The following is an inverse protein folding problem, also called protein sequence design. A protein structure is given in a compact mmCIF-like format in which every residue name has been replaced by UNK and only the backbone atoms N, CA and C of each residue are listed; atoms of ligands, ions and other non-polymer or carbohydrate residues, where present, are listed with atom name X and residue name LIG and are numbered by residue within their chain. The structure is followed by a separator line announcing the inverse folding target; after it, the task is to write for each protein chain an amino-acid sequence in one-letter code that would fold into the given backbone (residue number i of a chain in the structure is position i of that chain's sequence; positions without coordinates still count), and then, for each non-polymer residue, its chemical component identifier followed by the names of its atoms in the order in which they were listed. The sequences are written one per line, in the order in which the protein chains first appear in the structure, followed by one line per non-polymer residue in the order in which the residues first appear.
data_IF_518199712476
#
_entry.id   IF_518199712476
#
_cell.length_a   1.000
_cell.length_b   1.000
_cell.length_c   1.000
_cell.angle_alpha   90.00
_cell.angle_beta   90.00
_cell.angle_gamma   90.00
#
_symmetry.space_group_name_H-M   'P 1'
#
loop_
_entity.id
_entity.type
_entity.pdbx_description
1 polymer ?
#
# COMPACT_ATOMS: atom_id res chain seq x y z
N UNK A 1 37.45 -7.59 -8.15
CA UNK A 1 39.03 -7.79 -8.59
C UNK A 1 39.15 -9.16 -8.16
N UNK A 2 39.91 -9.90 -8.83
CA UNK A 2 40.49 -11.24 -8.65
C UNK A 2 41.91 -10.77 -8.78
N UNK A 3 42.81 -10.63 -7.65
CA UNK A 3 44.01 -10.25 -7.07
C UNK A 3 44.67 -11.88 -7.09
N UNK A 4 45.11 -12.18 -7.47
CA UNK A 4 46.40 -13.40 -7.16
C UNK A 4 48.00 -12.91 -7.01
N UNK A 5 48.44 -13.26 -6.10
CA UNK A 5 49.42 -12.55 -5.37
C UNK A 5 50.59 -13.84 -5.64
N UNK A 6 51.73 -14.38 -6.69
CA UNK A 6 52.56 -14.85 -6.41
C UNK A 6 53.84 -13.74 -5.94
N UNK A 7 53.79 -14.00 -4.49
CA UNK A 7 55.29 -13.52 -3.64
C UNK A 7 55.28 -11.76 -3.25
N UNK A 8 54.12 -10.97 -3.33
CA UNK A 8 54.00 -9.89 -3.12
C UNK A 8 53.49 -9.92 -1.21
N UNK A 9 53.83 -9.45 0.03
CA UNK A 9 53.83 -9.79 1.49
C UNK A 9 52.75 -8.84 1.28
N UNK A 10 52.01 -7.73 0.08
CA UNK A 10 51.08 -6.28 0.57
C UNK A 10 50.51 -6.47 -0.99
N UNK A 11 49.33 -6.09 -0.56
CA UNK A 11 48.63 -5.97 -1.53
C UNK A 11 48.01 -5.06 -1.76
N UNK A 12 48.26 -3.89 -2.18
CA UNK A 12 47.28 -2.32 -2.34
C UNK A 12 45.99 -2.63 -3.38
N UNK A 13 44.87 -2.64 -2.64
CA UNK A 13 43.99 -2.55 -3.64
C UNK A 13 43.62 -0.75 -3.79
N UNK A 14 43.40 -0.46 -4.37
CA UNK A 14 43.11 1.21 -4.74
C UNK A 14 41.75 1.00 -5.87
N UNK A 15 40.95 1.39 -5.77
CA UNK A 15 40.81 3.18 -5.52
C UNK A 15 39.62 3.80 -5.01
N UNK A 16 39.66 2.87 -3.55
CA UNK A 16 38.26 3.33 -2.76
C UNK A 16 38.53 3.30 -1.40
N UNK A 17 38.91 1.92 -0.73
CA UNK A 17 39.46 1.77 0.59
C UNK A 17 40.82 0.97 0.83
N UNK A 18 41.47 1.20 0.72
CA UNK A 18 43.07 0.52 0.05
C UNK A 18 43.26 -0.25 1.64
N UNK A 19 43.32 -1.71 0.80
CA UNK A 19 43.42 -3.10 2.07
C UNK A 19 44.96 -3.38 2.35
N UNK A 20 45.43 -3.06 2.88
CA UNK A 20 46.89 -4.25 3.53
C UNK A 20 46.85 -5.52 3.92
N UNK A 21 47.15 -6.11 3.12
CA UNK A 21 47.08 -7.99 3.65
C UNK A 21 48.29 -8.25 3.70
N UNK A 22 48.76 -9.22 4.73
CA UNK A 22 50.22 -9.70 4.47
C UNK A 22 49.76 -11.33 4.51
N UNK A 23 50.46 -12.20 3.80
CA UNK A 23 50.05 -13.32 3.38
C UNK A 23 50.31 -14.42 4.65
N UNK A 24 51.66 -14.25 5.64
CA UNK A 24 51.87 -14.54 6.60
C UNK A 24 50.79 -14.85 7.84
N UNK A 25 50.09 -13.94 7.54
CA UNK A 25 48.88 -13.67 8.83
C UNK A 25 47.76 -14.72 8.41
N UNK A 26 47.84 -15.69 7.81
CA UNK A 26 47.14 -16.59 7.83
C UNK A 26 47.42 -17.87 7.77
N UNK A 27 46.52 -18.89 8.60
CA UNK A 27 46.68 -19.88 8.68
C UNK A 27 46.55 -20.85 7.47
N UNK A 28 47.63 -20.99 6.22
CA UNK A 28 47.15 -21.67 5.28
C UNK A 28 48.63 -22.42 4.85
N UNK A 29 48.47 -23.71 4.00
CA UNK A 29 49.43 -24.44 3.47
C UNK A 29 50.54 -23.10 2.75
N UNK A 30 51.83 -23.39 2.84
CA UNK A 30 52.94 -22.66 2.43
C UNK A 30 52.73 -22.37 1.44
N UNK A 31 52.43 -23.55 0.62
CA UNK A 31 52.24 -24.21 -0.79
C UNK A 31 50.93 -23.47 -1.59
N UNK A 32 49.87 -22.86 -0.97
CA UNK A 32 48.90 -22.57 -1.25
C UNK A 32 49.11 -20.70 -1.24
N UNK A 33 48.76 -20.26 -2.41
CA UNK A 33 48.43 -18.64 -2.67
C UNK A 33 47.33 -18.36 -1.66
N UNK A 34 47.12 -17.11 -1.53
CA UNK A 34 46.36 -16.29 -1.03
C UNK A 34 45.28 -15.73 -2.30
N UNK A 35 44.31 -15.64 -2.58
CA UNK A 35 43.44 -15.30 -3.36
C UNK A 35 42.17 -14.09 -2.43
N UNK A 36 42.47 -12.78 -2.72
CA UNK A 36 41.64 -11.88 -2.37
C UNK A 36 40.63 -11.36 -3.17
N UNK A 37 39.10 -11.94 -2.91
CA UNK A 37 38.25 -11.17 -3.98
C UNK A 37 37.93 -10.18 -3.09
N UNK A 38 37.81 -9.06 -3.49
CA UNK A 38 36.95 -7.43 -3.46
C UNK A 38 35.79 -6.95 -4.44
N UNK A 39 34.50 -7.17 -3.77
CA UNK A 39 33.06 -6.48 -4.48
C UNK A 39 33.14 -5.24 -4.10
N UNK A 40 33.24 -4.50 -4.64
CA UNK A 40 32.50 -3.09 -4.54
C UNK A 40 30.88 -3.55 -4.41
N UNK A 41 29.93 -2.91 -3.43
CA UNK A 41 28.80 -3.32 -3.32
C UNK A 41 28.28 -2.17 -3.16
N UNK A 42 29.12 -0.43 -3.59
CA UNK A 42 28.57 0.97 -3.39
C UNK A 42 27.32 1.32 -4.56
N UNK A 43 26.52 0.66 -5.34
CA UNK A 43 25.46 0.13 -6.30
C UNK A 43 24.68 0.55 -5.01
N UNK A 44 23.91 2.12 -4.70
CA UNK A 44 23.13 2.39 -3.41
C UNK A 44 22.20 1.21 -3.35
N UNK A 45 21.69 0.57 -4.70
CA UNK A 45 20.03 -0.47 -4.44
C UNK A 45 21.13 -1.54 -3.99
N UNK A 46 21.91 -2.20 -3.61
CA UNK A 46 22.56 -3.01 -3.14
C UNK A 46 22.54 -3.42 -1.94
N UNK A 47 23.41 -2.10 -1.43
CA UNK A 47 23.36 -1.74 0.25
C UNK A 47 22.26 -0.96 0.90
N UNK A 48 21.48 -0.56 0.13
CA UNK A 48 19.74 -0.32 0.63
C UNK A 48 18.87 -1.49 0.61
N UNK A 49 19.45 -2.43 -0.51
CA UNK A 49 18.51 -3.78 0.20
C UNK A 49 18.84 -4.60 1.28
N UNK A 50 19.99 -4.69 1.48
CA UNK A 50 20.28 -5.16 2.99
C UNK A 50 20.12 -4.35 4.32
N UNK A 51 19.33 -3.33 4.28
CA UNK A 51 18.94 -2.49 5.09
C UNK A 51 19.53 -1.43 5.70
N UNK A 52 18.65 -0.13 6.47
CA UNK A 52 19.86 1.02 7.10
C UNK A 52 19.56 0.39 9.01
N UNK A 53 19.59 -0.33 8.86
CA UNK A 53 19.47 -1.36 10.18
C UNK A 53 20.68 -1.80 11.12
N UNK A 54 21.40 -0.81 12.03
CA UNK A 54 22.73 -1.82 12.82
C UNK A 54 22.77 -2.15 14.18
N UNK A 55 23.44 -2.43 14.47
CA UNK A 55 23.37 -2.79 16.20
C UNK A 55 24.72 -2.71 16.58
N UNK A 56 25.07 -1.77 18.12
CA UNK A 56 26.54 -1.87 18.18
C UNK A 56 26.57 -3.01 19.15
N UNK A 57 27.74 -3.10 20.03
CA UNK A 57 28.59 -4.29 21.17
C UNK A 57 27.36 -4.18 22.28
N UNK A 58 27.05 -3.47 22.83
CA UNK A 58 25.74 -4.01 23.69
C UNK A 58 24.60 -4.25 23.41
N UNK A 59 24.10 -4.78 21.69
CA UNK A 59 22.96 -4.94 21.17
C UNK A 59 21.65 -3.71 20.74
N UNK A 60 22.35 -2.51 21.62
CA UNK A 60 21.55 -1.55 21.40
C UNK A 60 21.10 -0.81 19.69
N UNK A 61 19.85 -0.44 19.17
CA UNK A 61 20.02 -0.23 17.60
C UNK A 61 20.49 1.09 16.86
N UNK A 62 21.24 0.85 16.01
CA UNK A 62 21.40 1.79 15.31
C UNK A 62 20.71 1.84 13.85
N UNK A 63 20.57 3.06 13.30
CA UNK A 63 20.04 3.55 12.27
C UNK A 63 21.53 3.82 11.26
N UNK A 64 21.82 3.47 10.04
CA UNK A 64 22.80 3.01 9.34
C UNK A 64 22.79 4.00 7.91
N UNK A 65 23.83 5.09 7.74
CA UNK A 65 23.46 5.67 6.44
C UNK A 65 25.05 5.02 5.70
N UNK A 66 24.83 4.10 4.58
CA UNK A 66 26.04 3.08 3.84
C UNK A 66 26.79 4.55 3.02
N UNK A 67 28.06 4.58 3.55
CA UNK A 67 29.40 5.64 2.38
C UNK A 67 29.89 4.44 1.26
N UNK A 68 29.77 3.35 2.03
CA UNK A 68 31.03 2.22 1.35
C UNK A 68 30.42 0.77 1.57
N UNK A 69 30.24 0.05 0.98
CA UNK A 69 29.74 -1.09 1.15
C UNK A 69 30.68 -2.30 0.53
N UNK A 70 31.14 -3.79 1.04
CA UNK A 70 32.30 -4.40 -0.06
C UNK A 70 32.05 -5.44 0.99
N UNK A 71 32.26 -6.63 0.33
CA UNK A 71 32.83 -8.00 0.56
C UNK A 71 34.09 -8.33 0.42
N UNK A 72 34.39 -9.10 1.21
CA UNK A 72 35.71 -9.39 1.06
C UNK A 72 35.89 -10.78 1.68
N UNK A 73 36.90 -11.81 0.72
CA UNK A 73 36.86 -13.02 0.96
C UNK A 73 38.60 -13.46 0.93
N UNK A 74 38.70 -14.42 1.47
CA UNK A 74 40.00 -15.00 1.87
C UNK A 74 39.89 -16.34 1.50
N UNK A 75 40.54 -16.66 -0.04
CA UNK A 75 39.92 -18.28 -0.14
C UNK A 75 42.20 -18.77 -0.16
N UNK A 76 42.63 -19.39 -0.40
CA UNK A 76 43.23 -20.34 -1.03
C UNK A 76 43.29 -20.40 -2.20
N UNK A 77 44.43 -20.76 -3.64
CA UNK A 77 44.17 -20.89 -4.69
C UNK A 77 43.60 -22.15 -5.38
N UNK A 78 43.21 -23.42 -4.20
CA UNK A 78 42.64 -24.32 -4.06
C UNK A 78 41.27 -23.88 -4.39
N UNK A 79 40.81 -22.95 -3.37
CA UNK A 79 39.30 -22.99 -3.86
C UNK A 79 38.88 -23.23 -1.88
N UNK A 80 39.78 -23.46 -1.14
CA UNK A 80 40.01 -23.54 0.78
C UNK A 80 39.63 -22.15 0.93
N UNK A 81 38.56 -21.93 2.17
CA UNK A 81 38.30 -21.14 2.95
C UNK A 81 39.82 -21.20 3.63
N UNK A 82 40.30 -19.33 3.60
CA UNK A 82 41.37 -18.87 4.34
C UNK A 82 41.05 -18.27 5.68
N UNK A 83 41.43 -18.68 6.79
CA UNK A 83 41.17 -17.95 7.62
C UNK A 83 42.59 -17.59 8.67
N UNK A 84 42.66 -16.03 9.41
CA UNK A 84 43.63 -15.42 9.74
C UNK A 84 43.58 -16.10 11.00
N UNK A 85 45.30 -16.41 11.29
CA UNK A 85 46.00 -16.76 12.37
C UNK A 85 45.12 -15.77 13.87
N UNK A 86 45.05 -16.98 14.79
CA UNK A 86 44.72 -15.96 16.31
C UNK A 86 45.59 -14.98 16.41
N UNK A 87 44.65 -13.69 16.64
CA UNK A 87 45.38 -12.15 16.72
C UNK A 87 45.96 -11.65 15.56
N UNK A 88 45.77 -11.82 14.56
CA UNK A 88 46.54 -11.66 13.16
C UNK A 88 45.03 -10.60 12.79
N UNK A 89 45.31 -9.58 11.92
CA UNK A 89 44.33 -8.67 11.54
C UNK A 89 44.63 -7.94 9.52
N UNK A 90 43.63 -7.76 9.63
CA UNK A 90 43.55 -7.28 7.97
C UNK A 90 43.87 -5.75 8.36
N UNK A 91 44.21 -4.80 7.24
CA UNK A 91 44.51 -3.34 7.78
C UNK A 91 43.37 -2.82 6.89
N UNK A 92 42.87 -2.23 6.95
CA UNK A 92 41.50 -1.16 5.44
C UNK A 92 41.92 0.40 6.17
N UNK A 93 42.06 1.52 4.97
CA UNK A 93 42.34 2.48 5.28
C UNK A 93 40.62 3.01 4.35
N UNK A 94 40.70 4.22 5.12
CA UNK A 94 39.66 4.66 4.87
C UNK A 94 39.61 6.44 4.30
N UNK A 95 40.74 7.24 4.21
CA UNK A 95 41.51 8.36 4.29
C UNK A 95 40.81 8.85 3.15
N UNK A 96 39.79 7.83 2.03
CA UNK A 96 39.20 8.70 1.31
C UNK A 96 37.68 9.12 1.30
N UNK A 97 37.38 8.73 2.63
CA UNK A 97 35.94 8.51 2.89
C UNK A 97 35.51 10.31 3.70
N UNK A 98 34.52 10.92 3.00
CA UNK A 98 34.26 11.68 3.57
C UNK A 98 33.71 11.92 5.00
N UNK A 99 34.02 12.35 5.81
CA UNK A 99 33.16 12.10 7.19
C UNK A 99 32.23 13.29 7.54
N UNK A 100 30.99 12.95 7.70
CA UNK A 100 30.03 14.33 7.92
C UNK A 100 29.41 14.30 9.56
N UNK A 101 29.88 12.52 10.23
CA UNK A 101 29.17 12.26 11.56
C UNK A 101 30.12 10.76 11.98
N UNK A 102 29.52 10.02 13.20
CA UNK A 102 30.18 9.07 13.25
C UNK A 102 29.94 8.10 13.13
N UNK A 103 30.80 7.97 12.23
CA UNK A 103 31.62 6.98 11.19
C UNK A 103 31.64 5.42 11.97
N UNK A 104 31.83 4.43 11.23
CA UNK A 104 31.72 3.04 12.19
C UNK A 104 32.08 1.87 11.08
N UNK A 105 33.28 1.13 11.35
CA UNK A 105 32.97 -0.01 10.30
C UNK A 105 32.33 -1.14 10.93
N UNK A 106 31.19 -1.47 10.02
CA UNK A 106 29.97 -2.58 10.07
C UNK A 106 30.36 -4.16 9.35
N UNK A 107 29.83 -5.17 10.01
CA UNK A 107 30.43 -6.28 9.18
C UNK A 107 28.56 -6.79 9.67
N UNK A 108 28.09 -7.07 8.10
CA UNK A 108 26.39 -7.87 8.21
C UNK A 108 26.32 -9.11 8.67
N UNK A 109 25.76 -9.54 10.06
CA UNK A 109 24.77 -10.55 10.19
C UNK A 109 24.11 -11.13 9.25
N UNK A 110 24.68 -12.57 8.55
CA UNK A 110 23.66 -13.12 7.95
C UNK A 110 22.49 -13.96 8.59
N UNK A 111 22.70 -14.12 9.66
CA UNK A 111 21.82 -15.33 11.02
C UNK A 111 20.95 -13.99 11.27
N UNK A 112 20.74 -12.63 11.33
CA UNK A 112 19.70 -11.95 11.91
C UNK A 112 19.89 -10.36 10.85
N UNK A 113 20.10 -10.68 9.53
CA UNK A 113 19.98 -9.40 9.00
C UNK A 113 20.12 -7.92 9.02
N UNK A 114 21.50 -8.19 10.08
CA UNK A 114 21.62 -6.70 10.59
C UNK A 114 23.15 -6.22 10.17
N UNK A 115 23.30 -4.95 10.46
CA UNK A 115 25.14 -4.26 10.50
C UNK A 115 25.26 -4.56 11.68
N UNK A 116 26.32 -4.82 12.16
CA UNK A 116 27.02 -4.92 13.43
C UNK A 116 28.00 -4.16 13.23
N UNK A 117 28.05 -3.81 14.30
CA UNK A 117 29.33 -2.35 14.34
C UNK A 117 30.46 -3.24 14.98
N UNK A 118 31.69 -3.02 14.35
CA UNK A 118 33.29 -3.76 14.86
C UNK A 118 33.95 -2.56 15.05
N UNK A 119 34.18 -1.69 14.12
CA UNK A 119 34.92 -0.63 14.97
C UNK A 119 34.33 0.56 14.81
N UNK A 120 34.51 1.61 16.07
CA UNK A 120 34.32 3.57 15.72
C UNK A 120 35.53 4.04 15.21
N UNK A 121 34.94 4.54 14.31
CA UNK A 121 35.82 5.59 13.39
C UNK A 121 35.99 6.70 14.10
N UNK A 122 37.33 7.12 14.86
CA UNK A 122 37.53 8.66 15.12
C UNK A 122 38.44 9.37 14.30
N UNK A 123 38.11 10.51 13.94
CA UNK A 123 39.08 11.04 12.83
C UNK A 123 40.64 11.31 12.71
N UNK A 124 41.31 10.70 13.72
CA UNK A 124 42.44 10.57 14.30
C UNK A 124 43.25 9.64 13.52
N UNK A 125 42.76 8.34 13.42
CA UNK A 125 43.20 7.46 12.58
C UNK A 125 43.02 7.01 11.45
N UNK A 126 43.93 6.81 10.27
CA UNK A 126 43.44 6.60 8.52
C UNK A 126 42.85 5.09 8.40
N UNK A 127 42.89 4.10 9.29
CA UNK A 127 42.90 2.75 9.16
C UNK A 127 42.12 2.12 10.14
N UNK A 128 41.49 0.76 9.99
CA UNK A 128 40.70 0.19 11.35
C UNK A 128 41.01 -0.99 10.47
N UNK A 129 41.10 -2.53 11.43
CA UNK A 129 41.17 -3.76 11.20
C UNK A 129 39.99 -4.62 11.03
N UNK A 130 40.19 -5.66 10.23
CA UNK A 130 39.17 -7.03 10.68
C UNK A 130 39.56 -8.17 10.40
N UNK A 131 38.99 -9.04 10.92
CA UNK A 131 39.58 -10.43 11.55
C UNK A 131 39.05 -12.04 10.69
N UNK A 132 38.04 -11.73 10.00
CA UNK A 132 37.51 -12.80 9.28
C UNK A 132 36.71 -11.81 7.59
N UNK A 133 36.63 -12.97 6.75
CA UNK A 133 35.42 -12.97 5.67
C UNK A 133 34.41 -12.58 6.10
N UNK A 134 33.79 -11.72 4.75
CA UNK A 134 32.29 -11.21 5.09
C UNK A 134 31.64 -9.62 4.18
N UNK A 135 30.69 -9.53 4.43
CA UNK A 135 30.06 -8.08 4.13
C UNK A 135 30.65 -7.22 5.11
N UNK A 136 31.22 -5.81 4.63
CA UNK A 136 31.52 -4.65 5.42
C UNK A 136 30.97 -3.50 4.66
N UNK A 137 30.52 -2.41 6.01
CA UNK A 137 30.22 -1.24 5.16
C UNK A 137 31.15 0.06 6.03
N UNK A 138 31.53 0.76 5.28
CA UNK A 138 31.46 2.00 6.42
C UNK A 138 30.39 3.24 5.96
N UNK A 139 29.86 3.22 7.83
CA UNK A 139 28.46 3.95 7.46
C UNK A 139 28.69 5.03 8.22
N UNK A 140 27.78 6.11 8.05
CA UNK A 140 27.71 6.77 9.39
C UNK A 140 26.26 6.66 10.19
N UNK A 141 26.28 6.94 11.25
CA UNK A 141 25.14 5.70 12.39
C UNK A 141 24.80 6.67 13.17
N UNK A 142 23.85 6.61 13.67
CA UNK A 142 23.24 7.37 14.97
C UNK A 142 22.07 6.25 15.90
N UNK A 143 22.58 6.60 17.02
CA UNK A 143 21.20 5.40 18.37
C UNK A 143 19.61 5.66 17.68
N UNK A 144 19.31 4.52 17.67
CA UNK A 144 17.87 4.49 17.01
C UNK A 144 16.84 4.04 17.30
N UNK A 145 15.70 4.17 17.20
CA UNK A 145 14.45 3.57 17.96
C UNK A 145 13.73 2.96 17.10
N UNK A 146 12.45 2.48 17.37
CA UNK A 146 11.48 1.65 16.52
C UNK A 146 10.66 2.68 16.57
N UNK A 147 9.66 3.41 15.97
CA UNK A 147 8.83 3.96 16.16
C UNK A 147 7.50 3.53 15.28
N UNK A 148 6.41 3.38 16.01
CA UNK A 148 5.49 2.78 15.26
C UNK A 148 3.97 4.37 15.40
N UNK A 149 3.20 4.48 14.37
CA UNK A 149 2.07 5.21 14.78
C UNK A 149 1.45 4.47 13.88
N UNK A 150 -0.01 4.99 13.60
CA UNK A 150 -1.30 5.94 12.93
C UNK A 150 -1.64 6.49 12.07
N UNK A 151 -1.73 6.67 10.94
CA UNK A 151 -2.29 7.46 9.58
C UNK A 151 -3.67 7.69 9.64
N UNK A 152 -4.49 8.57 10.12
CA UNK A 152 -5.79 9.05 10.17
C UNK A 152 -6.11 10.11 9.37
N UNK A 153 -6.88 10.10 8.56
CA UNK A 153 -8.38 11.11 8.01
C UNK A 153 -9.35 11.24 8.25
N UNK A 154 -9.98 12.46 8.80
CA UNK A 154 -11.49 12.20 9.66
C UNK A 154 -11.25 11.10 10.25
N UNK A 155 -10.99 10.84 11.18
CA UNK A 155 -10.53 9.31 11.65
C UNK A 155 -10.86 8.46 11.16
N UNK A 156 -10.69 8.00 10.27
CA UNK A 156 -10.25 7.05 9.08
C UNK A 156 -9.36 6.68 8.64
N UNK A 157 -8.28 5.32 8.81
CA UNK A 157 -7.69 5.42 8.18
C UNK A 157 -6.60 5.79 7.07
N UNK A 158 -5.89 5.99 6.92
CA UNK A 158 -5.24 6.24 5.47
C UNK A 158 -3.89 5.30 4.88
N UNK A 159 -5.05 4.20 4.31
CA UNK A 159 -4.16 3.19 3.62
C UNK A 159 -3.05 3.56 2.57
N UNK A 160 -1.79 2.93 2.85
CA UNK A 160 -1.03 2.92 1.42
C UNK A 160 -0.76 4.27 0.96
N UNK A 161 -0.29 4.86 1.89
CA UNK A 161 0.10 6.51 2.02
C UNK A 161 1.39 6.35 2.25
N UNK A 162 2.10 6.74 0.88
CA UNK A 162 4.02 6.95 0.84
C UNK A 162 4.54 8.28 1.78
N UNK A 163 5.45 8.07 2.11
CA UNK A 163 6.32 9.40 2.61
C UNK A 163 7.30 9.10 2.84
N UNK A 164 8.08 10.35 3.37
CA UNK A 164 9.39 10.00 3.05
C UNK A 164 9.60 10.67 4.69
N UNK A 165 10.32 10.70 5.19
CA UNK A 165 10.88 10.90 7.19
C UNK A 165 12.10 11.22 6.35
N UNK A 166 12.46 12.77 6.93
CA UNK A 166 13.62 13.54 7.04
C UNK A 166 14.02 13.45 8.24
N UNK A 167 15.62 13.20 8.37
CA UNK A 167 16.49 13.29 9.70
C UNK A 167 17.66 13.98 9.29
N UNK A 168 18.45 14.55 10.36
CA UNK A 168 20.32 15.22 9.89
C UNK A 168 20.72 14.49 8.97
N UNK A 169 20.73 14.19 8.20
CA UNK A 169 21.18 13.79 6.84
C UNK A 169 20.79 12.63 6.63
N UNK A 170 19.76 12.24 6.91
CA UNK A 170 18.90 10.86 5.99
C UNK A 170 17.93 10.67 6.09
N UNK A 171 17.08 10.45 4.85
CA UNK A 171 16.03 10.16 4.31
C UNK A 171 15.33 8.70 4.35
N UNK A 172 14.78 8.70 5.03
CA UNK A 172 13.53 7.34 4.77
C UNK A 172 12.82 7.09 4.29
N UNK A 173 12.08 6.21 3.31
CA UNK A 173 10.83 6.20 2.47
C UNK A 173 10.09 4.95 3.17
N UNK A 174 8.85 5.45 3.31
CA UNK A 174 8.09 3.91 4.21
C UNK A 174 6.44 4.37 3.65
N UNK A 175 6.02 3.29 3.96
CA UNK A 175 4.53 3.49 3.75
C UNK A 175 3.54 2.86 4.53
N UNK A 176 2.21 3.85 4.47
CA UNK A 176 1.11 2.83 5.45
C UNK A 176 0.39 1.86 5.03
N UNK A 177 0.24 0.50 5.86
CA UNK A 177 -0.73 -0.39 6.06
C UNK A 177 -2.13 -0.39 5.51
N UNK A 178 -2.74 -0.99 5.75
CA UNK A 178 -4.51 -0.85 5.17
C UNK A 178 -5.04 -0.48 6.14
N UNK A 179 -4.23 -0.36 7.59
CA UNK A 179 -4.96 0.20 8.29
C UNK A 179 -4.40 1.14 8.86
N UNK A 180 -3.87 1.79 8.06
CA UNK A 180 -3.27 3.03 7.96
C UNK A 180 -1.62 3.38 9.11
N UNK A 181 -1.58 1.84 9.30
CA UNK A 181 -0.40 2.17 10.45
C UNK A 181 1.25 1.56 10.08
N UNK A 182 2.12 2.19 10.55
CA UNK A 182 3.42 2.52 10.05
C UNK A 182 3.99 1.72 11.31
N UNK A 183 5.51 1.73 10.42
CA UNK A 183 6.46 1.62 11.36
C UNK A 183 8.05 1.62 10.59
N UNK A 184 8.97 2.59 11.86
CA UNK A 184 9.96 2.97 10.92
C UNK A 184 11.28 2.69 12.02
N UNK A 185 12.42 2.70 11.51
CA UNK A 185 13.86 2.68 12.73
C UNK A 185 13.91 3.87 12.47
N UNK A 186 13.80 4.99 13.51
CA UNK A 186 14.40 6.40 13.13
C UNK A 186 15.65 6.68 14.24
N UNK A 187 16.49 7.96 13.84
CA UNK A 187 16.71 8.14 14.83
C UNK A 187 16.25 8.40 16.09
N UNK A 188 17.06 8.34 17.03
CA UNK A 188 16.68 8.41 18.64
C UNK A 188 16.72 9.72 18.70
N UNK A 189 16.25 10.77 19.67
CA UNK A 189 15.91 11.97 20.35
C UNK A 189 16.25 12.84 19.23
N UNK A 190 15.82 12.93 17.70
CA UNK A 190 15.57 13.90 16.79
C UNK A 190 14.71 14.25 16.39
N UNK A 191 14.12 15.56 16.33
CA UNK A 191 13.24 15.83 15.13
C UNK A 191 13.09 15.73 13.60
N UNK A 192 12.24 15.13 13.93
CA UNK A 192 11.77 14.28 12.09
C UNK A 192 10.82 15.17 11.28
N UNK A 193 10.90 15.32 10.20
CA UNK A 193 10.37 15.74 9.72
C UNK A 193 9.27 14.41 8.25
N UNK A 194 7.86 14.39 8.52
CA UNK A 194 7.34 13.67 7.62
C UNK A 194 6.90 14.47 6.36
N UNK A 195 7.27 14.19 5.29
CA UNK A 195 6.59 14.38 4.16
C UNK A 195 5.69 13.62 2.79
N UNK A 196 4.67 13.98 3.61
CA UNK A 196 3.30 13.18 2.26
C UNK A 196 3.26 13.09 1.29
N UNK A 197 3.10 11.91 0.37
CA UNK A 197 3.20 12.83 -1.05
C UNK A 197 2.18 11.88 -1.74
N UNK A 198 1.38 12.44 -2.56
CA UNK A 198 0.50 12.14 -3.11
C UNK A 198 0.42 10.93 -4.09
N UNK A 199 -0.29 10.00 -4.71
CA UNK A 199 -0.16 8.81 -5.72
C UNK A 199 0.62 9.53 -6.71
N UNK A 200 1.17 10.71 -7.10
CA UNK A 200 1.56 11.13 -8.32
C UNK A 200 3.25 12.24 -8.23
N UNK A 201 3.79 11.42 -7.01
CA UNK A 201 4.45 11.84 -6.16
C UNK A 201 4.82 13.35 -5.57
N UNK A 202 3.59 14.53 -5.72
CA UNK A 202 3.79 15.79 -5.32
C UNK A 202 3.21 16.04 -3.70
N UNK A 203 4.08 16.63 -3.17
CA UNK A 203 4.31 17.09 -1.58
C UNK A 203 2.96 17.15 -1.46
N UNK A 204 2.09 16.76 -0.29
CA UNK A 204 0.87 17.36 0.00
C UNK A 204 0.83 17.94 1.69
N UNK A 205 1.94 17.47 2.31
CA UNK A 205 1.92 18.10 3.52
C UNK A 205 3.36 17.85 4.34
N UNK A 206 3.68 18.27 5.12
CA UNK A 206 4.85 18.14 5.87
C UNK A 206 4.49 18.19 7.64
N UNK A 207 4.71 17.35 8.31
CA UNK A 207 4.56 17.30 9.75
C UNK A 207 5.80 16.94 10.23
N UNK A 208 6.27 17.42 11.80
CA UNK A 208 7.44 17.65 12.46
C UNK A 208 6.86 16.16 13.37
N UNK A 209 7.65 15.57 13.93
CA UNK A 209 7.57 14.33 15.10
C UNK A 209 8.80 14.49 16.05
N UNK A 210 9.14 14.06 17.32
CA UNK A 210 9.77 13.98 18.15
C UNK A 210 10.08 12.82 18.44
N UNK A 211 11.14 11.77 18.12
CA UNK A 211 11.63 10.76 18.72
C UNK A 211 12.08 10.87 19.78
N UNK A 212 11.78 9.68 20.83
CA UNK A 212 12.57 9.90 22.15
C UNK A 212 13.57 8.83 22.16
N UNK A 213 13.31 8.27 23.51
CA UNK A 213 14.53 7.21 23.50
C UNK A 213 13.62 5.42 24.25
N UNK A 214 13.95 4.56 23.42
CA UNK A 214 13.47 2.92 23.67
C UNK A 214 12.45 2.87 22.16
N UNK A 215 11.49 1.85 22.22
CA UNK A 215 10.33 1.57 21.36
C UNK A 215 9.72 2.51 21.91
N UNK A 216 8.99 3.14 20.95
CA UNK A 216 7.76 4.50 20.91
C UNK A 216 6.61 4.06 20.07
N UNK A 217 5.47 4.42 20.54
CA UNK A 217 4.02 4.76 19.68
C UNK A 217 3.97 5.36 20.43
N UNK A 218 4.39 6.73 18.88
CA UNK A 218 3.76 8.19 18.79
C UNK A 218 2.33 8.44 18.49
N UNK A 219 1.87 7.08 18.57
CA UNK A 219 -0.04 7.61 18.70
C UNK A 219 -0.91 7.30 17.21
N UNK A 220 -1.57 8.64 17.24
CA UNK A 220 -2.21 8.70 15.71
C UNK A 220 -2.08 10.22 15.25
N UNK A 221 -1.17 10.61 13.96
CA UNK A 221 -1.19 11.58 13.06
C UNK A 221 -2.24 11.64 12.35
N UNK A 222 -2.88 13.04 13.17
CA UNK A 222 -4.21 13.08 12.06
C UNK A 222 -3.65 14.24 10.48
N UNK A 223 -3.70 13.44 9.40
CA UNK A 223 -3.63 14.60 8.15
C UNK A 223 -4.97 15.59 8.31
N UNK A 224 -4.74 16.99 7.90
CA UNK A 224 -6.24 17.71 7.71
C UNK A 224 -5.81 17.48 5.89
N UNK A 225 -7.48 16.98 5.54
CA UNK A 225 -7.82 16.89 4.48
C UNK A 225 -7.40 17.58 3.19
N UNK A 226 -6.95 18.00 2.29
CA UNK A 226 -6.76 18.58 0.87
C UNK A 226 -8.19 17.51 0.11
N UNK A 227 -8.70 19.01 -0.39
CA UNK A 227 -10.26 18.32 -1.52
C UNK A 227 -8.99 17.88 -2.74
N UNK A 228 -9.57 16.08 -3.28
CA UNK A 228 -8.36 16.12 -4.45
C UNK A 228 -7.82 14.88 -4.12
N UNK A 229 -6.81 14.86 -2.80
CA UNK A 229 -5.46 13.89 -2.68
C UNK A 229 -6.03 12.73 -2.36
N UNK A 230 -6.93 12.64 -1.57
CA UNK A 230 -7.66 11.36 -0.94
C UNK A 230 -8.94 10.98 -1.23
N UNK A 231 -9.21 9.77 -1.52
CA UNK A 231 -10.24 9.03 -1.78
C UNK A 231 -10.73 8.36 -0.36
N UNK A 232 -11.98 8.22 -0.08
CA UNK A 232 -12.36 7.80 0.76
C UNK A 232 -12.92 6.21 -0.11
N UNK A 233 -12.50 5.43 0.22
CA UNK A 233 -12.81 3.89 -0.36
C UNK A 233 -13.55 3.14 1.06
N UNK A 234 -15.28 3.54 1.05
CA UNK A 234 -16.13 2.96 1.80
C UNK A 234 -17.02 1.87 1.04
N UNK A 235 -16.28 0.51 0.71
CA UNK A 235 -16.84 -0.41 -0.01
C UNK A 235 -17.01 -2.07 0.02
N UNK A 236 -18.08 -2.77 -0.86
CA UNK A 236 -17.86 -3.98 -0.12
C UNK A 236 -17.64 -4.70 -1.41
N UNK A 237 -16.61 -5.67 -1.77
CA UNK A 237 -16.39 -6.35 -3.21
C UNK A 237 -17.05 -7.44 -3.34
N UNK A 238 -18.05 -7.63 -4.01
CA UNK A 238 -19.08 -8.91 -4.42
C UNK A 238 -18.10 -10.17 -5.24
N UNK A 239 -18.55 -10.77 -5.38
CA UNK A 239 -18.23 -12.39 -5.96
C UNK A 239 -19.00 -12.60 -7.36
N UNK A 240 -18.66 -13.58 -8.31
CA UNK A 240 -19.92 -13.63 -9.37
C UNK A 240 -20.86 -14.14 -8.97
N UNK A 241 -20.95 -14.75 -7.50
CA UNK A 241 -22.55 -15.16 -6.89
C UNK A 241 -23.45 -13.72 -6.23
N UNK A 242 -22.71 -12.43 -6.32
CA UNK A 242 -22.69 -11.48 -5.25
C UNK A 242 -22.87 -11.78 -3.97
N UNK A 243 -21.54 -12.36 -3.46
CA UNK A 243 -21.22 -12.56 -2.03
C UNK A 243 -20.05 -12.19 -1.66
N UNK A 244 -20.19 -11.37 -0.61
CA UNK A 244 -19.19 -10.66 -0.17
C UNK A 244 -17.80 -11.03 -0.23
N UNK A 245 -16.58 -10.76 -0.92
CA UNK A 245 -15.57 -11.74 -1.10
C UNK A 245 -14.48 -10.56 -0.33
N UNK A 246 -13.47 -12.23 0.64
CA UNK A 246 -12.15 -11.71 1.11
C UNK A 246 -11.23 -11.92 0.76
N UNK A 247 -11.23 -12.07 -0.65
CA UNK A 247 -9.76 -12.56 -1.30
C UNK A 247 -9.75 -11.52 -2.67
N UNK A 248 -10.23 -10.33 -2.51
CA UNK A 248 -9.90 -9.02 -3.41
C UNK A 248 -9.25 -7.80 -3.51
N UNK A 249 -8.73 -7.52 -4.94
CA UNK A 249 -8.12 -6.27 -4.71
C UNK A 249 -8.38 -5.25 -5.20
N UNK A 250 -8.93 -4.10 -4.82
CA UNK A 250 -9.05 -3.07 -5.32
C UNK A 250 -8.10 -2.20 -6.80
N UNK A 251 -8.27 -2.08 -7.80
CA UNK A 251 -7.35 -1.84 -9.10
C UNK A 251 -7.82 0.05 -8.87
N UNK A 252 -6.60 1.15 -8.52
CA UNK A 252 -6.73 2.20 -8.62
C UNK A 252 -6.15 3.13 -9.53
N UNK A 253 -6.67 3.52 -10.82
CA UNK A 253 -5.83 3.92 -12.01
C UNK A 253 -6.05 5.71 -11.76
N UNK A 254 -4.96 5.58 -12.02
CA UNK A 254 -4.61 7.27 -12.24
C UNK A 254 -4.10 7.76 -13.51
N UNK A 255 -4.74 8.34 -14.59
CA UNK A 255 -4.10 8.65 -15.74
C UNK A 255 -3.28 7.47 -16.38
N UNK A 256 -1.76 7.48 -16.10
CA UNK A 256 -0.71 6.61 -16.28
C UNK A 256 -0.44 5.80 -15.53
N UNK A 257 -0.54 5.79 -13.94
CA UNK A 257 -0.37 5.24 -13.03
C UNK A 257 -1.67 4.73 -12.58
N UNK A 258 -1.41 3.12 -12.67
CA UNK A 258 -2.12 2.01 -12.52
C UNK A 258 -1.64 1.55 -10.66
N UNK A 259 -2.29 1.75 -9.73
CA UNK A 259 -2.18 1.27 -8.58
C UNK A 259 -2.64 0.24 -8.27
N UNK A 260 -2.53 -0.85 -7.67
CA UNK A 260 -3.04 -2.72 -7.67
C UNK A 260 -3.14 -2.37 -5.94
N UNK A 261 -3.81 -2.18 -4.87
CA UNK A 261 -4.35 -1.75 -3.94
C UNK A 261 -4.85 -2.98 -2.90
N UNK A 262 -4.03 -4.20 -2.15
CA UNK A 262 -4.56 -5.39 -2.03
C UNK A 262 -5.77 -5.47 -0.36
N UNK A 263 -7.08 -5.32 -0.57
CA UNK A 263 -7.53 -5.69 0.34
C UNK A 263 -7.98 -6.78 1.19
N UNK A 264 -7.14 -7.23 1.79
CA UNK A 264 -7.84 -8.75 2.21
C UNK A 264 -8.74 -9.09 3.31
N UNK A 265 -9.71 -7.34 2.85
CA UNK A 265 -11.13 -7.84 3.72
C UNK A 265 -12.11 -7.27 2.93
N UNK A 266 -13.64 -7.88 3.84
CA UNK A 266 -14.81 -8.05 2.46
C UNK A 266 -15.32 -6.63 2.65
N UNK A 267 -15.38 -5.82 3.93
CA UNK A 267 -15.64 -3.98 3.86
C UNK A 267 -14.15 -3.64 3.76
N UNK A 268 -14.03 -2.67 2.90
CA UNK A 268 -12.91 -1.82 2.87
C UNK A 268 -13.52 -0.62 3.54
N UNK A 269 -12.92 0.52 4.48
CA UNK A 269 -13.62 1.43 5.24
C UNK A 269 -11.94 2.53 5.49
N UNK A 270 -11.57 3.26 4.24
CA UNK A 270 -10.28 3.92 4.84
C UNK A 270 -10.25 4.98 3.45
N UNK A 271 -8.82 6.05 3.85
CA UNK A 271 -8.73 7.04 2.40
C UNK A 271 -7.68 6.15 1.99
N UNK A 272 -7.61 6.48 0.65
CA UNK A 272 -6.14 6.21 -0.35
C UNK A 272 -5.92 7.24 -0.46
N UNK A 273 -4.73 7.46 -1.28
CA UNK A 273 -3.82 8.57 -2.02
C UNK A 273 -4.41 8.66 -3.27
N UNK A 274 -4.72 9.88 -4.22
CA UNK A 274 -4.78 9.59 -5.60
C UNK A 274 -4.26 10.82 -6.06
N UNK A 275 -4.13 10.73 -7.23
CA UNK A 275 -3.42 12.23 -8.16
C UNK A 275 -4.43 12.88 -7.70
N UNK A 276 -5.66 13.19 -8.58
CA UNK A 276 -6.48 14.12 -8.93
C UNK A 276 -7.47 13.47 -8.47
N UNK A 277 -8.79 14.63 -8.63
CA UNK A 277 -10.23 14.17 -8.17
C UNK A 277 -10.63 13.30 -9.24
N UNK A 278 -10.33 13.08 -10.16
CA UNK A 278 -10.93 11.56 -11.20
C UNK A 278 -9.88 10.53 -11.33
N UNK A 279 -10.58 9.23 -10.61
CA UNK A 279 -9.67 8.12 -10.83
C UNK A 279 -10.68 6.73 -11.57
N UNK A 280 -10.34 5.87 -11.96
CA UNK A 280 -10.74 4.81 -12.10
C UNK A 280 -10.75 3.86 -11.40
N UNK A 281 -11.77 2.87 -11.08
CA UNK A 281 -11.87 2.19 -9.83
C UNK A 281 -12.45 0.72 -10.42
N UNK A 282 -11.68 -0.26 -10.59
CA UNK A 282 -12.42 -1.56 -9.73
C UNK A 282 -12.01 -2.34 -9.04
N UNK A 283 -12.72 -4.04 -9.14
CA UNK A 283 -11.95 -4.62 -8.05
C UNK A 283 -11.77 -6.21 -9.12
N UNK A 284 -10.90 -7.02 -8.84
CA UNK A 284 -10.29 -8.37 -9.21
C UNK A 284 -10.12 -9.19 -7.85
N UNK A 285 -10.41 -10.62 -8.24
CA UNK A 285 -10.39 -11.84 -7.42
C UNK A 285 -8.75 -12.10 -7.70
N UNK A 286 -8.26 -12.54 -6.46
CA UNK A 286 -6.94 -12.69 -6.24
C UNK A 286 -6.43 -13.92 -6.75
N UNK A 287 -7.16 -14.80 -6.86
CA UNK A 287 -6.93 -16.18 -7.40
C UNK A 287 -7.56 -16.68 -8.59
N UNK A 288 -8.51 -16.02 -9.03
CA UNK A 288 -8.46 -16.25 -10.40
C UNK A 288 -7.90 -15.16 -11.56
N UNK A 289 -8.24 -13.97 -11.14
CA UNK A 289 -7.69 -12.82 -11.85
C UNK A 289 -8.76 -12.60 -12.52
N UNK A 290 -9.95 -12.39 -12.28
CA UNK A 290 -11.55 -11.55 -13.02
C UNK A 290 -11.57 -10.52 -12.24
N UNK A 291 -11.47 -9.70 -13.34
CA UNK A 291 -11.82 -8.03 -13.28
C UNK A 291 -13.34 -7.89 -13.29
N UNK A 292 -13.57 -6.75 -12.70
CA UNK A 292 -15.10 -6.38 -12.56
C UNK A 292 -15.44 -5.13 -13.07
N UNK A 293 -16.37 -4.67 -13.47
CA UNK A 293 -16.68 -3.00 -13.79
C UNK A 293 -15.46 -1.85 -13.33
N UNK A 294 -14.93 -1.05 -14.60
CA UNK A 294 -14.19 -0.29 -13.98
C UNK A 294 -15.13 1.22 -14.30
N UNK A 295 -15.36 1.95 -13.19
CA UNK A 295 -16.01 3.12 -12.87
C UNK A 295 -15.06 4.26 -12.45
N UNK A 296 -15.64 5.70 -13.08
CA UNK A 296 -14.98 6.98 -13.13
C UNK A 296 -15.57 7.17 -11.70
N UNK A 297 -14.45 7.70 -10.84
CA UNK A 297 -15.07 7.97 -9.52
C UNK A 297 -14.31 9.63 -9.24
N UNK A 298 -14.58 10.35 -7.98
CA UNK A 298 -13.71 11.16 -7.44
C UNK A 298 -14.17 11.59 -5.98
N UNK A 299 -13.68 12.40 -5.58
CA UNK A 299 -13.46 13.04 -4.17
C UNK A 299 -14.60 13.77 -3.59
N UNK A 300 -15.02 14.52 -4.89
CA UNK A 300 -15.97 15.28 -4.64
C UNK A 300 -17.31 15.06 -4.67
N UNK A 301 -17.64 13.49 -5.36
CA UNK A 301 -18.70 12.77 -5.48
C UNK A 301 -19.50 12.96 -4.09
N UNK A 302 -20.95 13.02 -4.12
CA UNK A 302 -21.42 13.53 -2.39
C UNK A 302 -21.88 11.83 -2.14
N UNK A 303 -21.93 11.12 -3.01
CA UNK A 303 -22.06 9.53 -3.18
C UNK A 303 -21.04 8.88 -2.57
N UNK A 304 -21.36 7.64 -1.57
CA UNK A 304 -20.52 6.62 -1.05
C UNK A 304 -20.09 5.53 -2.45
N UNK A 305 -19.34 5.00 -2.95
CA UNK A 305 -18.60 3.75 -3.44
C UNK A 305 -19.12 2.82 -2.81
N UNK A 306 -20.41 2.24 -2.68
CA UNK A 306 -20.78 1.70 -1.40
C UNK A 306 -20.24 -0.30 -2.04
N UNK A 307 -20.59 -0.57 -3.04
CA UNK A 307 -20.35 -1.90 -3.70
C UNK A 307 -19.37 -1.70 -4.90
N UNK A 308 -18.60 -2.51 -5.07
CA UNK A 308 -17.94 -3.22 -6.43
C UNK A 308 -18.14 -4.80 -6.35
N UNK A 309 -17.99 -4.97 -8.02
CA UNK A 309 -17.81 -6.53 -8.13
C UNK A 309 -16.32 -6.78 -9.08
N UNK A 310 -15.41 -8.17 -8.64
CA UNK A 310 -14.50 -8.43 -8.98
C UNK A 310 -15.18 -9.49 -9.90
N UNK A 311 -16.45 -9.85 -10.54
CA UNK A 311 -16.78 -10.60 -10.80
C UNK A 311 -16.66 -9.80 -12.71
N UNK A 312 -15.97 -10.86 -13.50
CA UNK A 312 -15.77 -10.39 -14.74
C UNK A 312 -17.39 -10.33 -15.88
N UNK A 313 -18.36 -11.45 -15.22
CA UNK A 313 -20.18 -11.76 -16.00
C UNK A 313 -20.75 -10.34 -15.39
N UNK A 314 -20.49 -9.44 -14.64
CA UNK A 314 -20.37 -8.52 -14.06
C UNK A 314 -20.09 -7.04 -15.24
N UNK A 315 -19.12 -7.13 -16.06
CA UNK A 315 -18.66 -6.03 -17.13
C UNK A 315 -19.65 -4.95 -17.64
N UNK A 316 -20.73 -5.56 -17.70
CA UNK A 316 -21.94 -4.84 -18.44
C UNK A 316 -23.00 -3.61 -17.05
N UNK A 317 -22.52 -4.47 -16.08
CA UNK A 317 -23.07 -3.62 -14.65
C UNK A 317 -23.87 -4.84 -13.91
N UNK A 318 -24.13 -4.66 -12.60
CA UNK A 318 -24.83 -5.24 -11.35
C UNK A 318 -25.48 -4.48 -10.62
N UNK A 319 -27.04 -4.82 -10.20
CA UNK A 319 -27.40 -4.14 -9.27
C UNK A 319 -27.38 -4.99 -7.78
N UNK A 320 -27.18 -4.61 -6.74
CA UNK A 320 -27.24 -4.59 -5.26
C UNK A 320 -28.15 -4.14 -4.40
N UNK A 321 -29.11 -4.96 -4.10
CA UNK A 321 -30.28 -4.55 -3.36
C UNK A 321 -30.22 -4.87 -1.79
N UNK A 322 -30.82 -4.18 -1.02
CA UNK A 322 -30.92 -5.20 0.08
C UNK A 322 -32.71 -4.63 0.74
N UNK A 323 -33.38 -5.16 1.14
CA UNK A 323 -34.34 -5.17 1.76
C UNK A 323 -34.60 -6.28 2.84
N UNK A 324 -34.23 -4.95 4.09
CA UNK A 324 -34.34 -5.72 5.75
C UNK A 324 -33.36 -6.77 6.05
N UNK A 325 -32.15 -6.06 5.75
CA UNK A 325 -31.12 -7.04 6.05
C UNK A 325 -30.65 -8.02 4.81
N UNK A 326 -31.75 -8.48 4.04
CA UNK A 326 -31.46 -9.35 2.84
C UNK A 326 -30.87 -8.84 1.49
N UNK A 327 -29.81 -9.51 1.28
CA UNK A 327 -29.43 -8.58 -0.24
C UNK A 327 -29.48 -9.70 -1.17
N UNK A 328 -29.58 -9.34 -2.30
CA UNK A 328 -29.92 -10.08 -4.08
C UNK A 328 -28.94 -8.83 -4.56
N UNK A 329 -27.87 -9.77 -5.10
CA UNK A 329 -27.16 -9.25 -6.66
C UNK A 329 -28.48 -10.10 -7.70
N UNK A 330 -28.39 -8.51 -9.01
CA UNK A 330 -28.82 -8.54 -10.39
C UNK A 330 -28.04 -8.90 -11.39
N UNK A 331 -28.10 -9.40 -12.13
CA UNK A 331 -27.27 -8.97 -13.29
C UNK A 331 -27.69 -7.51 -14.10
N UNK A 332 -26.85 -6.83 -14.58
CA UNK A 332 -27.57 -5.56 -15.27
C UNK A 332 -28.03 -5.20 -15.99
N UNK A 333 -29.25 -4.07 -15.32
CA UNK A 333 -30.65 -3.58 -15.70
C UNK A 333 -30.84 -3.17 -17.15
N UNK A 334 -31.79 -3.07 -17.69
CA UNK A 334 -32.35 -2.44 -19.01
C UNK A 334 -32.45 -1.04 -18.63
N UNK A 335 -31.38 0.12 -19.15
CA UNK A 335 -31.99 1.21 -18.92
C UNK A 335 -32.41 1.74 -20.55
N UNK A 336 -33.86 1.95 -20.20
CA UNK A 336 -34.93 3.58 -21.29
C UNK A 336 -35.18 4.36 -20.37
N UNK A 337 -35.22 5.26 -21.65
CA UNK A 337 -36.08 6.77 -21.47
C UNK A 337 -36.92 7.28 -22.26
N UNK A 338 -38.10 7.22 -21.33
CA UNK A 338 -39.29 7.72 -22.51
C UNK A 338 -39.83 8.85 -22.96
N UNK A 339 -38.50 9.82 -22.53
CA UNK A 339 -38.78 11.36 -22.53
C UNK A 339 -39.51 12.16 -21.55
N UNK A 340 -39.60 11.42 -20.54
CA UNK A 340 -39.74 11.79 -19.05
C UNK A 340 -39.00 11.66 -18.22
N UNK A 341 -38.93 9.47 -17.84
CA UNK A 341 -38.35 8.99 -17.17
C UNK A 341 -37.47 8.29 -17.45
N UNK A 342 -36.54 7.70 -16.64
CA UNK A 342 -35.86 6.58 -16.80
C UNK A 342 -36.25 5.55 -15.93
N UNK A 343 -36.28 4.51 -16.74
CA UNK A 343 -36.56 3.36 -16.16
C UNK A 343 -35.44 2.28 -16.20
N UNK A 344 -35.36 1.47 -15.37
CA UNK A 344 -33.74 0.59 -14.83
C UNK A 344 -34.82 -0.79 -14.23
N UNK A 345 -34.70 -1.21 -15.23
CA UNK A 345 -35.38 -2.91 -15.29
C UNK A 345 -34.85 -4.39 -15.46
N UNK A 346 -34.64 -4.95 -14.38
CA UNK A 346 -34.28 -6.44 -14.23
C UNK A 346 -34.82 -7.26 -15.52
N UNK A 347 -33.84 -7.66 -16.02
CA UNK A 347 -34.16 -8.86 -17.42
C UNK A 347 -35.15 -9.71 -17.12
N UNK A 348 -35.46 -10.41 -16.17
CA UNK A 348 -36.54 -11.02 -15.71
C UNK A 348 -37.99 -9.98 -15.32
N UNK A 349 -37.68 -8.81 -15.10
CA UNK A 349 -38.89 -8.13 -14.88
C UNK A 349 -39.13 -8.37 -13.35
N UNK A 350 -38.77 -8.99 -12.46
CA UNK A 350 -38.92 -8.74 -11.44
C UNK A 350 -38.11 -7.77 -10.30
N UNK A 351 -37.66 -6.79 -10.81
CA UNK A 351 -37.37 -5.42 -10.05
C UNK A 351 -37.56 -4.21 -11.42
N UNK A 352 -38.17 -3.20 -11.08
CA UNK A 352 -38.35 -2.29 -11.82
C UNK A 352 -38.42 -0.48 -11.15
N UNK A 353 -36.51 0.11 -11.41
CA UNK A 353 -36.78 1.51 -10.86
C UNK A 353 -37.08 2.62 -11.85
N UNK A 354 -37.58 3.77 -10.93
CA UNK A 354 -37.82 4.88 -12.14
C UNK A 354 -37.60 6.22 -11.76
N UNK A 355 -37.03 7.19 -12.41
CA UNK A 355 -37.21 8.49 -11.50
C UNK A 355 -37.33 9.54 -12.68
N UNK A 356 -37.81 10.74 -12.29
CA UNK A 356 -38.62 11.73 -13.87
C UNK A 356 -36.68 12.67 -14.12
N UNK A 357 -36.44 11.91 -14.94
CA UNK A 357 -35.42 12.84 -15.59
C UNK A 357 -34.21 11.78 -16.12
N UNK A 358 -33.65 13.01 -16.99
CA UNK A 358 -32.19 11.96 -17.66
C UNK A 358 -30.60 12.67 -17.09
N UNK A 359 -30.46 12.76 -16.44
CA UNK A 359 -29.19 13.74 -15.43
C UNK A 359 -28.55 13.14 -14.48
N UNK A 360 -27.71 13.32 -14.02
CA UNK A 360 -26.46 13.23 -12.70
C UNK A 360 -27.40 13.88 -11.58
N UNK A 361 -27.34 13.63 -10.50
CA UNK A 361 -27.80 14.16 -9.00
C UNK A 361 -28.69 13.82 -8.46
N UNK A 362 -29.26 14.41 -7.84
CA UNK A 362 -30.18 14.19 -6.72
C UNK A 362 -31.85 13.98 -7.01
N UNK A 363 -32.27 13.04 -6.95
CA UNK A 363 -33.70 12.96 -7.00
C UNK A 363 -35.00 13.05 -5.81
N UNK A 364 -36.08 13.83 -5.90
CA UNK A 364 -36.66 13.92 -5.02
C UNK A 364 -37.65 13.00 -4.70
N UNK A 365 -37.78 12.15 -3.48
CA UNK A 365 -39.00 10.85 -3.14
C UNK A 365 -40.39 11.25 -4.27
N UNK A 366 -40.76 11.94 -4.69
CA UNK A 366 -42.19 12.22 -5.29
C UNK A 366 -41.85 11.97 -7.12
N UNK A 367 -40.54 11.59 -7.45
CA UNK A 367 -39.98 11.57 -8.47
C UNK A 367 -39.66 10.37 -9.12
N UNK A 368 -39.43 9.65 -7.60
CA UNK A 368 -38.87 8.02 -7.59
C UNK A 368 -40.11 7.24 -7.29
N UNK A 369 -40.18 5.81 -8.29
CA UNK A 369 -40.54 4.96 -8.15
C UNK A 369 -40.55 3.80 -8.39
N UNK A 370 -40.81 2.65 -7.75
CA UNK A 370 -40.58 1.38 -7.92
C UNK A 370 -41.28 -0.10 -7.98
N UNK A 371 -41.14 -0.93 -8.34
CA UNK A 371 -41.77 -2.12 -8.90
C UNK A 371 -41.07 -3.30 -8.01
N UNK A 372 -41.84 -4.00 -7.12
CA UNK A 372 -40.99 -5.49 -6.87
C UNK A 372 -41.81 -6.77 -7.24
N UNK A 373 -41.84 -7.52 -7.67
CA UNK A 373 -42.09 -8.90 -8.02
C UNK A 373 -41.60 -9.79 -8.09
N UNK A 374 -40.75 -10.24 -7.10
CA UNK A 374 -39.93 -10.95 -7.04
C UNK A 374 -39.86 -11.98 -5.39
N UNK A 375 -39.87 -13.29 -6.14
CA UNK A 375 -40.80 -14.40 -5.20
C UNK A 375 -38.96 -15.35 -4.68
N UNK A 376 -37.95 -14.94 -5.30
CA UNK A 376 -36.63 -15.62 -4.56
C UNK A 376 -35.81 -14.64 -4.45
N UNK A 377 -35.94 -13.38 -3.95
CA UNK A 377 -35.30 -12.62 -2.83
C UNK A 377 -35.46 -12.92 -1.88
N UNK A 378 -34.75 -13.60 -1.22
CA UNK A 378 -34.19 -14.11 0.12
C UNK A 378 -35.30 -15.38 0.14
N UNK A 379 -35.63 -15.32 1.61
CA UNK A 379 -36.44 -16.74 2.18
C UNK A 379 -38.21 -16.20 1.86
N UNK A 380 -38.11 -15.06 1.47
CA UNK A 380 -39.66 -14.54 1.66
C UNK A 380 -40.22 -14.14 0.46
N UNK A 381 -39.80 -13.69 -0.82
CA UNK A 381 -39.93 -12.85 -1.58
C UNK A 381 -40.47 -11.62 -0.74
N UNK A 382 -40.48 -10.90 -2.52
CA UNK A 382 -40.95 -9.38 -1.82
C UNK A 382 -42.01 -8.97 -2.89
N UNK A 383 -43.57 -8.24 -2.62
CA UNK A 383 -43.88 -7.56 -3.61
C UNK A 383 -44.13 -6.20 -3.31
N UNK A 384 -44.01 -5.35 -4.44
CA UNK A 384 -45.02 -4.03 -4.07
C UNK A 384 -45.01 -2.98 -5.72
N UNK A 385 -45.51 -2.77 -5.82
CA UNK A 385 -45.80 -1.20 -7.16
C UNK A 385 -46.33 -0.36 -6.93
N UNK A 386 -45.21 0.75 -7.38
CA UNK A 386 -45.98 2.10 -6.75
C UNK A 386 -45.91 3.27 -7.98
N UNK A 387 -45.21 2.39 -8.94
CA UNK A 387 -44.96 3.25 -10.56
C UNK A 387 -45.75 4.56 -10.57
N UNK A 388 -46.88 4.54 -10.18
CA UNK A 388 -47.90 5.55 -10.70
C UNK A 388 -48.50 6.55 -9.33
N UNK A 389 -47.20 6.34 -8.47
CA UNK A 389 -47.39 7.36 -7.25
C UNK A 389 -46.57 8.44 -7.42
N UNK A 390 -47.85 9.55 -7.39
CA UNK A 390 -46.89 10.77 -7.31
C UNK A 390 -46.55 11.33 -5.88
N UNK A 391 -46.61 10.69 -5.15
CA UNK A 391 -45.70 11.20 -3.75
C UNK A 391 -44.71 10.27 -3.82
N UNK A 392 -44.23 9.42 -4.69
CA UNK A 392 -42.98 8.14 -4.68
C UNK A 392 -43.12 7.27 -4.19
N UNK A 393 -42.50 6.37 -3.57
CA UNK A 393 -42.29 5.30 -2.85
C UNK A 393 -41.81 5.08 -2.06
N UNK A 394 -41.63 5.93 -0.99
CA UNK A 394 -40.59 5.95 0.66
C UNK A 394 -39.33 6.19 0.48
N UNK A 395 -38.50 6.25 -0.82
CA UNK A 395 -37.41 6.73 -1.50
C UNK A 395 -37.16 8.17 -1.14
N UNK A 396 -36.11 8.28 0.15
CA UNK A 396 -36.45 9.81 0.55
C UNK A 396 -34.73 9.83 0.12
N UNK A 397 -33.61 8.62 -0.21
CA UNK A 397 -32.52 9.30 -1.03
C UNK A 397 -32.38 8.73 -2.43
N UNK A 398 -32.49 9.38 -3.36
CA UNK A 398 -31.82 8.73 -4.40
C UNK A 398 -31.19 9.76 -5.62
N UNK A 399 -29.43 8.95 -5.50
CA UNK A 399 -28.62 9.70 -6.44
C UNK A 399 -28.06 8.96 -7.68
N UNK A 400 -28.10 9.70 -8.91
CA UNK A 400 -28.18 9.93 -9.71
C UNK A 400 -26.26 9.96 -10.51
N UNK A 401 -25.42 9.29 -10.07
CA UNK A 401 -23.80 9.42 -10.07
C UNK A 401 -23.44 9.72 -11.50
N UNK A 402 -24.08 8.40 -12.09
CA UNK A 402 -23.49 8.41 -13.26
C UNK A 402 -24.32 8.41 -14.44
N UNK A 403 -25.02 8.80 -15.79
CA UNK A 403 -26.08 9.05 -16.32
C UNK A 403 -25.34 8.92 -18.03
N UNK A 404 -25.84 7.33 -18.40
CA UNK A 404 -25.83 7.39 -19.97
C UNK A 404 -26.77 7.86 -20.97
N UNK A 405 -25.79 9.38 -21.78
CA UNK A 405 -26.69 9.57 -22.62
C UNK A 405 -26.26 9.19 -24.22
N UNK A 406 -24.75 7.68 -24.23
CA UNK A 406 -24.24 7.32 -25.18
C UNK A 406 -24.27 5.59 -25.18
N UNK A 407 -23.94 4.89 -25.97
CA UNK A 407 -23.88 3.67 -26.05
C UNK A 407 -22.47 3.21 -25.18
N UNK A 408 -22.51 2.30 -24.32
CA UNK A 408 -21.55 2.19 -23.27
C UNK A 408 -20.90 3.16 -22.13
N UNK A 409 -21.70 4.37 -22.01
CA UNK A 409 -21.65 4.93 -21.05
C UNK A 409 -22.63 4.16 -19.82
N UNK A 410 -21.92 4.65 -18.47
CA UNK A 410 -21.88 3.87 -16.80
C UNK A 410 -23.67 5.09 -17.26
N UNK A 411 -24.69 4.14 -16.35
CA UNK A 411 -25.88 4.60 -15.48
C UNK A 411 -25.37 4.02 -14.18
N UNK A 412 -25.37 5.06 -12.86
CA UNK A 412 -25.05 4.68 -11.13
C UNK A 412 -26.07 5.08 -10.54
N UNK A 413 -27.13 4.58 -9.84
CA UNK A 413 -28.04 5.08 -9.06
C UNK A 413 -27.85 4.25 -7.75
N UNK A 414 -27.48 4.96 -6.75
CA UNK A 414 -27.36 4.55 -5.05
C UNK A 414 -29.11 5.37 -4.80
N UNK A 415 -29.44 3.96 -3.70
CA UNK A 415 -30.91 4.79 -3.21
C UNK A 415 -31.40 3.56 -1.87
N UNK A 416 -31.83 4.73 -1.07
CA UNK A 416 -32.04 3.91 0.16
C UNK A 416 -33.49 4.47 1.10
N UNK A 417 -34.82 4.37 1.50
CA UNK A 417 -35.52 4.72 1.99
C UNK A 417 -36.03 3.42 2.67
N UNK A 418 -37.56 3.64 3.05
CA UNK A 418 -38.78 3.11 3.73
C UNK A 418 -40.02 2.58 3.16
N UNK A 419 -39.90 1.54 2.23
CA UNK A 419 -41.37 1.17 1.59
C UNK A 419 -41.83 0.61 2.24
N UNK A 420 -43.62 0.63 1.37
CA UNK A 420 -44.86 -0.02 2.07
C UNK A 420 -44.86 -1.23 1.00
N UNK A 421 -44.33 -2.40 1.50
CA UNK A 421 -44.27 -3.60 0.49
C UNK A 421 -44.80 -5.18 1.71
N UNK A 422 -45.00 -6.13 0.96
CA UNK A 422 -45.50 -7.43 1.40
C UNK A 422 -44.88 -8.60 1.14
N UNK A 423 -44.39 -9.31 1.90
CA UNK A 423 -43.85 -10.84 1.76
C UNK A 423 -44.32 -11.38 0.90
N UNK A 424 -43.75 -12.34 0.13
CA UNK A 424 -44.76 -13.27 -0.08
C UNK A 424 -44.79 -14.84 0.38
N UNK A 425 -44.33 -14.92 1.17
CA UNK A 425 -44.66 -16.49 2.45
C UNK A 425 -43.47 -16.55 3.46
N UNK A 426 -44.27 -15.86 4.62
CA UNK A 426 -45.81 -15.66 4.71
C UNK A 426 -45.83 -14.70 4.20
N UNK A 427 -47.20 -14.16 3.88
CA UNK A 427 -47.62 -12.95 3.32
C UNK A 427 -47.73 -11.95 5.07
N UNK A 428 -46.59 -10.89 4.64
CA UNK A 428 -46.97 -9.97 6.00
C UNK A 428 -46.62 -8.54 5.47
N UNK A 429 -47.54 -7.90 5.44
CA UNK A 429 -47.67 -6.23 4.95
C UNK A 429 -46.63 -5.42 5.67
N UNK A 430 -46.15 -4.50 5.38
CA UNK A 430 -45.44 -3.32 6.50
C UNK A 430 -44.79 -2.20 5.74
N UNK A 431 -43.80 -1.84 6.82
CA UNK A 431 -42.72 -1.30 5.85
C UNK A 431 -41.40 -1.46 6.32
N UNK A 432 -40.22 -1.50 5.27
CA UNK A 432 -39.52 -2.20 5.19
C UNK A 432 -38.12 -1.35 4.52
N UNK A 433 -36.97 -1.69 5.67
CA UNK A 433 -36.35 -0.20 5.11
C UNK A 433 -35.28 -1.40 3.55
N UNK A 434 -34.71 -0.36 2.90
CA UNK A 434 -34.67 -0.83 1.49
C UNK A 434 -33.85 0.38 0.97
N UNK A 435 -32.45 -0.26 0.27
CA UNK A 435 -31.48 0.67 -0.14
C UNK A 435 -30.30 -0.86 -1.21
N UNK A 436 -29.79 0.32 -1.99
CA UNK A 436 -29.13 -0.36 -3.34
C UNK A 436 -28.33 0.18 -4.46
N UNK A 437 -27.67 -0.31 -4.79
CA UNK A 437 -27.08 0.21 -6.06
C UNK A 437 -27.40 -0.31 -7.26
N UNK A 438 -27.96 0.28 -8.35
CA UNK A 438 -28.13 -0.18 -9.75
C UNK A 438 -26.64 0.67 -10.64
N UNK A 439 -26.59 -0.46 -11.42
CA UNK A 439 -25.06 0.14 -12.29
C UNK A 439 -25.35 -0.43 -13.81
N UNK A 440 -25.57 -0.26 -14.56
CA UNK A 440 -25.88 -0.74 -15.92
C UNK A 440 -25.10 0.22 -16.95
N UNK A 441 -24.08 0.21 -18.11
CA UNK A 441 -24.19 0.05 -19.27
C UNK A 441 -25.11 0.15 -20.59
N UNK A 442 -25.31 1.35 -21.05
CA UNK A 442 -26.35 1.89 -21.70
C UNK A 442 -26.12 0.69 -23.50
#
# INVERSE_FOLDING_TARGET
MELDTEGSNEIDINDRSGVTINKDQFDLDPSLLLSIKFRDLSFNLLANQLGQRGQNQAGELLVVDIQNAFEIHFHGTDGSDARLKDGETVTLNYNSLSIREKLGLFRYNDENGTWQLISQIDNSEGNTSIIESGYYAFANYLPAVIVKSQLELDQKPVAFQLFTIESTGLEIQTRTTISGQWIALLPAEEELELQFTNACGENQQTLSIMSGTGHETIGTISLEGQPGNYLLLNTQILDCNGEASSSSVAIVSNDENNSQLIFPQQMINTYIPVCDNDVSISASDQQSGDVGPVINWNSMMNDELAVLSNCEEFEEGFSFIKIDGTEKTFNAFIINFDGERTVLESVDEEFKFTFKGNATGSYPEADVNIRIDDKDFGDKGYYMSCLNSDLGCGINHCEVTHYAQENGQWTRVSFSGRSWMQTIDPAVAGYYDIEGVIMAKK
#
